data_IF_894427728242
#
_entry.id   IF_894427728242
#
_cell.length_a   1.000
_cell.length_b   1.000
_cell.length_c   1.000
_cell.angle_alpha   90.00
_cell.angle_beta   90.00
_cell.angle_gamma   90.00
#
_symmetry.space_group_name_H-M   'P 1'
#
loop_
_entity.id
_entity.type
_entity.pdbx_description
1 polymer ?
#
# COMPACT_ATOMS: atom_id res chain seq x y z
N UNK A 1 24.76 16.21 -4.29
CA UNK A 1 23.32 15.01 -4.77
C UNK A 1 24.04 14.16 -5.61
N UNK A 2 24.07 12.64 -4.77
CA UNK A 2 24.46 11.70 -5.44
C UNK A 2 23.31 11.21 -6.32
N UNK A 3 23.57 10.75 -8.17
CA UNK A 3 22.31 10.16 -8.67
C UNK A 3 22.11 8.58 -8.28
N UNK A 4 22.20 8.51 -7.29
CA UNK A 4 21.79 7.36 -6.73
C UNK A 4 20.55 7.46 -5.51
N UNK A 5 20.19 8.53 -5.11
CA UNK A 5 19.37 8.84 -4.58
C UNK A 5 18.04 9.74 -5.01
N UNK A 6 17.09 10.05 -4.84
CA UNK A 6 15.68 10.25 -5.29
C UNK A 6 14.90 10.44 -4.28
N UNK A 7 14.66 11.59 -4.02
CA UNK A 7 14.08 12.01 -2.75
C UNK A 7 12.35 13.21 -3.52
N UNK A 8 11.06 12.65 -3.39
CA UNK A 8 10.25 13.57 -3.27
C UNK A 8 9.19 14.51 -2.39
N UNK A 9 8.84 15.11 -2.57
CA UNK A 9 7.64 15.89 -1.55
C UNK A 9 6.70 16.53 -1.77
N UNK A 10 5.67 15.73 -1.50
CA UNK A 10 4.36 16.59 -1.89
C UNK A 10 2.85 16.35 -0.76
N UNK A 11 2.12 17.02 -1.66
CA UNK A 11 0.77 16.57 -0.90
C UNK A 11 -0.90 16.10 -1.56
N UNK A 12 -1.06 15.49 -0.75
CA UNK A 12 -2.04 15.08 -1.56
C UNK A 12 -3.72 15.70 -0.76
N UNK A 13 -4.93 15.94 -1.77
CA UNK A 13 -5.90 16.46 -1.16
C UNK A 13 -6.88 15.50 -0.89
N UNK A 14 -7.48 14.64 0.43
CA UNK A 14 -8.15 13.59 0.45
C UNK A 14 -9.64 14.50 0.92
N UNK A 15 -10.84 14.23 0.77
CA UNK A 15 -12.20 13.98 1.45
C UNK A 15 -12.88 13.06 1.82
N UNK A 16 -12.42 11.97 2.50
CA UNK A 16 -12.82 10.85 2.87
C UNK A 16 -13.44 10.94 4.05
N UNK A 17 -13.57 12.16 4.68
CA UNK A 17 -14.12 12.48 6.16
C UNK A 17 -15.51 13.42 6.12
N UNK A 18 -15.20 14.06 4.90
CA UNK A 18 -16.40 14.47 4.23
C UNK A 18 -15.84 16.23 4.74
N UNK A 19 -14.60 15.88 4.96
CA UNK A 19 -13.72 17.72 5.36
C UNK A 19 -12.60 17.52 4.27
N UNK A 20 -11.85 18.65 2.96
CA UNK A 20 -10.84 18.07 2.51
C UNK A 20 -10.29 18.30 3.77
N UNK A 21 -9.03 17.34 3.21
CA UNK A 21 -7.75 16.89 4.33
C UNK A 21 -6.37 16.93 3.43
N UNK A 22 -5.62 17.91 3.86
CA UNK A 22 -4.44 17.56 3.32
C UNK A 22 -3.55 16.62 3.71
N UNK A 23 -3.10 15.66 2.89
CA UNK A 23 -2.04 14.98 3.72
C UNK A 23 -0.43 14.91 2.97
N UNK A 24 0.94 14.86 3.55
CA UNK A 24 2.05 15.08 3.41
C UNK A 24 2.25 14.04 2.16
N UNK A 25 3.11 13.68 1.29
CA UNK A 25 3.23 12.70 0.25
C UNK A 25 4.49 13.06 0.77
N UNK A 26 5.29 11.23 0.80
CA UNK A 26 6.44 11.54 0.65
C UNK A 26 7.16 10.35 0.07
N UNK A 27 7.97 10.63 -0.94
CA UNK A 27 8.98 9.56 -1.80
C UNK A 27 10.25 9.34 -1.70
N UNK A 28 10.96 8.62 -1.01
CA UNK A 28 12.36 8.37 -1.00
C UNK A 28 12.57 6.88 -1.79
N UNK A 29 13.64 7.25 -3.25
CA UNK A 29 14.07 5.72 -3.33
C UNK A 29 16.14 5.81 -3.45
N UNK A 30 16.22 4.86 -3.06
CA UNK A 30 17.85 4.97 -2.91
C UNK A 30 18.05 3.32 -3.97
N UNK A 31 19.05 3.39 -4.32
CA UNK A 31 19.57 2.83 -5.16
C UNK A 31 21.87 2.31 -5.11
N UNK A 32 22.24 2.32 -4.54
CA UNK A 32 23.32 2.04 -4.52
C UNK A 32 23.34 0.67 -3.37
N UNK A 33 25.28 1.11 -2.56
CA UNK A 33 25.06 -0.11 -1.70
C UNK A 33 26.41 -0.42 -2.04
N UNK A 34 27.17 -1.64 -1.48
CA UNK A 34 28.62 -2.01 -1.82
C UNK A 34 28.89 -3.07 -3.56
N UNK A 35 27.80 -2.46 -4.06
CA UNK A 35 27.78 -2.96 -5.72
C UNK A 35 26.89 -2.70 -6.60
N UNK A 36 26.33 -1.49 -6.29
CA UNK A 36 24.75 -0.80 -6.92
C UNK A 36 23.97 -2.24 -7.26
N UNK A 37 23.48 -2.84 -6.08
CA UNK A 37 22.87 -3.92 -6.56
C UNK A 37 21.58 -4.17 -5.42
N UNK A 38 21.80 -3.28 -4.64
CA UNK A 38 20.19 -3.01 -3.82
C UNK A 38 19.91 -1.32 -3.78
N UNK A 39 18.37 -1.46 -4.18
CA UNK A 39 17.22 -0.46 -3.92
C UNK A 39 16.50 -0.48 -2.97
N UNK A 40 16.01 0.32 -2.58
CA UNK A 40 14.95 0.83 -1.42
C UNK A 40 14.17 2.00 -1.76
N UNK A 41 13.16 1.20 -1.43
CA UNK A 41 11.84 2.50 -2.49
C UNK A 41 10.88 2.49 -1.18
N UNK A 42 10.56 3.83 -0.74
CA UNK A 42 9.42 4.37 -0.17
C UNK A 42 8.50 5.18 -0.65
N UNK A 43 7.24 4.95 -0.39
CA UNK A 43 6.17 5.83 -1.07
C UNK A 43 5.04 6.06 -0.44
N UNK A 44 4.45 7.05 0.18
CA UNK A 44 3.47 7.61 0.84
C UNK A 44 2.58 7.92 0.07
N UNK A 45 2.66 7.83 -1.03
CA UNK A 45 2.14 8.68 -2.26
C UNK A 45 -0.01 7.69 -1.71
N UNK A 46 0.18 6.51 -2.02
CA UNK A 46 -0.75 5.69 -2.55
C UNK A 46 -1.38 5.00 -1.05
N UNK A 47 -0.85 5.02 -0.12
CA UNK A 47 -1.08 4.28 1.49
C UNK A 47 0.88 4.74 1.85
N UNK A 48 1.15 3.21 2.19
CA UNK A 48 2.02 2.88 2.82
C UNK A 48 2.79 1.94 1.83
N UNK A 49 3.86 2.28 0.97
CA UNK A 49 4.42 0.87 0.21
C UNK A 49 6.05 1.13 0.58
N UNK A 50 6.87 -0.24 1.26
CA UNK A 50 8.10 -0.58 1.19
C UNK A 50 8.63 -1.28 0.52
N UNK A 51 9.82 -1.24 -0.44
CA UNK A 51 10.25 -2.23 -1.24
C UNK A 51 11.88 -2.68 -0.87
N UNK A 52 12.46 -3.42 -1.13
CA UNK A 52 13.59 -3.59 -0.99
C UNK A 52 14.18 -4.94 -2.42
N UNK A 53 14.81 -4.17 -3.27
CA UNK A 53 15.45 -4.67 -4.25
C UNK A 53 16.59 -5.42 -4.12
N UNK A 54 16.89 -6.31 -4.68
CA UNK A 54 18.78 -6.53 -5.16
C UNK A 54 18.77 -7.25 -5.98
N UNK A 55 19.72 -7.09 -7.35
CA UNK A 55 19.56 -7.48 -8.25
C UNK A 55 20.96 -8.40 -8.42
N UNK A 56 20.41 -9.73 -8.77
CA UNK A 56 20.80 -11.00 -8.54
C UNK A 56 22.08 -11.46 -9.16
N UNK A 57 21.82 -11.26 -10.57
CA UNK A 57 22.20 -11.11 -11.87
C UNK A 57 21.77 -10.51 -13.39
N UNK A 58 22.38 -10.32 -14.03
CA UNK A 58 21.83 -8.56 -15.05
C UNK A 58 20.55 -9.24 -15.69
N UNK A 59 20.20 -10.52 -15.34
CA UNK A 59 19.15 -11.44 -15.82
C UNK A 59 18.05 -11.02 -15.47
N UNK A 60 18.25 -11.18 -13.17
CA UNK A 60 17.61 -11.74 -12.51
C UNK A 60 17.54 -10.76 -11.43
N UNK A 61 16.18 -9.76 -11.20
CA UNK A 61 15.96 -9.27 -9.99
C UNK A 61 15.48 -9.75 -9.10
N UNK A 62 15.55 -9.26 -7.62
CA UNK A 62 14.55 -9.76 -6.66
C UNK A 62 13.92 -8.68 -5.78
N UNK A 63 12.70 -8.19 -5.55
CA UNK A 63 12.08 -7.44 -4.89
C UNK A 63 10.80 -8.12 -3.51
N UNK A 64 11.37 -7.60 -2.24
CA UNK A 64 10.58 -7.78 -1.38
C UNK A 64 9.59 -6.34 -1.42
N UNK A 65 8.46 -6.81 -1.92
CA UNK A 65 6.95 -5.65 -0.73
C UNK A 65 6.53 -5.74 0.16
N UNK A 66 6.52 -4.60 0.69
CA UNK A 66 5.18 -4.25 2.05
C UNK A 66 4.48 -2.92 1.62
N UNK A 67 3.07 -3.38 1.38
CA UNK A 67 2.34 -2.04 1.44
C UNK A 67 1.49 -2.41 2.47
N UNK A 68 0.83 -1.12 2.48
CA UNK A 68 -0.67 -0.82 3.51
C UNK A 68 -1.93 0.12 2.50
N UNK A 69 -2.73 -0.80 2.27
CA UNK A 69 -3.47 -0.09 1.16
C UNK A 69 -4.67 -0.47 1.85
N UNK A 70 -6.04 0.17 1.14
CA UNK A 70 -7.68 0.16 1.64
C UNK A 70 -8.23 1.07 0.83
N UNK A 71 -9.28 0.74 0.85
CA UNK A 71 -10.73 1.84 0.59
C UNK A 71 -11.51 2.28 1.32
N UNK A 72 -12.11 3.14 1.73
CA UNK A 72 -13.20 3.80 2.03
C UNK A 72 -14.98 3.69 0.97
N UNK A 73 -15.62 3.37 1.69
CA UNK A 73 -17.17 3.66 1.05
C UNK A 73 -18.31 4.20 1.80
N UNK A 74 -18.52 5.26 1.24
CA UNK A 74 -19.75 5.87 1.99
C UNK A 74 -21.00 5.62 1.92
N UNK A 75 -21.78 5.16 2.96
CA UNK A 75 -23.46 4.72 3.30
C UNK A 75 -23.65 5.32 4.02
N UNK A 76 -25.39 5.64 3.70
CA UNK A 76 -26.07 6.33 4.47
C UNK A 76 -27.26 5.28 5.35
N UNK A 77 -26.97 4.91 6.62
CA UNK A 77 -27.85 3.92 7.32
C UNK A 77 -28.50 5.11 8.43
N UNK A 78 -30.23 4.50 8.10
CA UNK A 78 -31.23 5.36 9.23
C UNK A 78 -30.75 6.81 9.58
N UNK A 79 -30.19 7.54 8.11
CA UNK A 79 -30.54 8.51 8.27
C UNK A 79 -28.66 9.36 8.36
N UNK A 80 -28.26 8.44 9.32
CA UNK A 80 -26.53 8.58 9.53
C UNK A 80 -25.67 8.39 8.44
N UNK A 81 -24.49 9.48 8.28
CA UNK A 81 -23.68 9.45 7.27
C UNK A 81 -22.62 8.66 7.96
N UNK A 82 -22.33 7.59 7.33
CA UNK A 82 -21.46 6.11 7.67
C UNK A 82 -20.36 6.05 7.05
N UNK A 83 -19.06 5.93 7.02
CA UNK A 83 -17.51 5.29 6.32
C UNK A 83 -17.56 3.93 6.62
N UNK A 84 -17.91 2.79 5.83
CA UNK A 84 -16.77 1.66 5.57
C UNK A 84 -15.48 1.73 5.40
N UNK A 85 -14.41 1.33 6.08
CA UNK A 85 -13.02 1.76 5.69
C UNK A 85 -12.42 0.43 6.10
N UNK A 86 -11.52 -0.36 4.68
CA UNK A 86 -10.84 -1.93 4.77
C UNK A 86 -9.77 -1.03 4.41
N UNK A 87 -8.66 -1.94 5.51
CA UNK A 87 -7.60 -1.80 5.31
C UNK A 87 -6.95 -3.25 5.38
N UNK A 88 -5.57 -3.38 4.77
CA UNK A 88 -4.96 -4.79 4.06
C UNK A 88 -3.79 -4.07 4.19
N UNK A 89 -3.19 -4.92 4.87
CA UNK A 89 -1.68 -5.27 4.93
C UNK A 89 -0.83 -6.27 3.86
N UNK A 90 -0.22 -6.12 2.79
CA UNK A 90 0.28 -6.79 2.10
C UNK A 90 1.84 -7.17 2.18
N UNK A 91 2.38 -8.34 1.55
CA UNK A 91 3.85 -9.01 1.97
C UNK A 91 3.95 -9.43 0.38
N UNK A 92 4.69 -9.03 -0.56
CA UNK A 92 4.85 -9.99 -1.85
C UNK A 92 6.40 -10.15 -1.69
N UNK A 93 6.86 -11.28 -2.68
CA UNK A 93 8.19 -11.51 -3.11
C UNK A 93 7.81 -11.10 -4.51
N UNK A 94 9.20 -10.56 -5.13
CA UNK A 94 8.26 -10.05 -6.85
C UNK A 94 10.06 -10.72 -7.64
N UNK A 95 10.60 -11.72 -8.03
CA UNK A 95 11.49 -11.88 -8.91
C UNK A 95 11.21 -11.59 -10.39
N UNK A 96 11.73 -10.65 -10.68
CA UNK A 96 11.79 -10.17 -12.51
C UNK A 96 12.71 -10.93 -13.20
N UNK A 97 12.63 -11.74 -14.07
CA UNK A 97 12.96 -11.93 -15.11
C UNK A 97 13.26 -11.14 -16.77
N UNK A 98 14.72 -10.79 -16.59
CA UNK A 98 14.79 -9.75 -18.07
C UNK A 98 15.07 -11.24 -18.73
N UNK A 99 14.29 -10.86 -20.29
CA UNK A 99 14.89 -11.37 -21.40
C UNK A 99 15.65 -9.91 -22.37
N UNK A 100 16.90 -10.38 -22.58
CA UNK A 100 17.17 -9.56 -23.54
C UNK A 100 17.36 -7.92 -22.70
N UNK A 101 17.38 -6.97 -23.63
CA UNK A 101 17.25 -5.87 -23.15
C UNK A 101 16.01 -5.04 -23.03
N UNK A 102 15.10 -5.73 -23.61
CA UNK A 102 13.43 -5.11 -24.03
C UNK A 102 12.56 -5.31 -23.55
N UNK A 103 12.85 -7.09 -22.73
CA UNK A 103 11.48 -7.19 -22.29
C UNK A 103 12.25 -8.13 -21.09
N UNK A 104 10.96 -8.12 -20.00
CA UNK A 104 10.99 -8.25 -18.53
C UNK A 104 9.58 -9.46 -17.93
N UNK A 105 9.63 -10.20 -17.47
CA UNK A 105 8.33 -11.25 -16.89
C UNK A 105 8.67 -11.23 -15.47
N UNK A 106 7.74 -9.68 -14.67
CA UNK A 106 8.13 -9.65 -13.58
C UNK A 106 7.04 -10.97 -13.36
N UNK A 107 6.88 -11.29 -11.66
CA UNK A 107 6.05 -12.53 -11.39
C UNK A 107 6.42 -11.97 -9.28
N UNK A 108 5.03 -12.13 -8.91
CA UNK A 108 4.53 -11.63 -7.96
C UNK A 108 3.93 -12.71 -6.85
N UNK A 109 4.35 -13.21 -5.92
CA UNK A 109 3.72 -14.39 -5.15
C UNK A 109 3.81 -13.25 -3.57
N UNK A 110 2.60 -13.43 -2.85
CA UNK A 110 2.58 -13.01 -1.66
C UNK A 110 1.49 -13.00 -0.60
N UNK A 111 1.15 -12.59 0.36
CA UNK A 111 -0.05 -12.52 0.85
C UNK A 111 -1.09 -11.39 1.34
N UNK A 112 -1.70 -11.56 1.68
CA UNK A 112 -2.66 -9.89 2.90
C UNK A 112 -2.64 -10.81 4.39
N UNK A 113 -1.98 -10.54 5.21
CA UNK A 113 -1.84 -10.80 6.57
C UNK A 113 -2.74 -9.96 7.59
N UNK A 114 -2.57 -9.32 7.40
CA UNK A 114 -3.85 -8.28 8.02
C UNK A 114 -4.88 -7.55 6.94
N UNK A 115 -5.74 -8.39 7.18
CA UNK A 115 -7.43 -7.48 6.14
C UNK A 115 -8.43 -6.88 7.50
N UNK A 116 -8.74 -5.81 7.33
CA UNK A 116 -9.90 -5.01 8.49
C UNK A 116 -10.80 -4.70 8.05
N UNK A 117 -12.01 -4.30 8.27
CA UNK A 117 -12.92 -4.12 7.67
C UNK A 117 -13.48 -3.24 8.47
N UNK A 118 -14.02 -1.72 9.04
CA UNK A 118 -14.26 -1.17 10.35
C UNK A 118 -15.69 0.16 9.56
N UNK A 119 -16.69 -0.27 10.61
CA UNK A 119 -17.42 1.14 10.27
C UNK A 119 -17.21 2.18 10.99
N UNK A 120 -17.11 3.33 10.82
CA UNK A 120 -17.16 4.76 11.39
C UNK A 120 -18.19 5.64 11.22
N UNK A 121 -18.61 6.82 11.95
CA UNK A 121 -19.52 8.32 11.30
C UNK A 121 -18.46 8.63 10.50
N UNK A 122 -19.54 9.01 9.84
CA UNK A 122 -18.24 10.31 8.55
C UNK A 122 -18.13 11.31 9.35
N UNK A 123 -16.86 11.79 10.27
CA UNK A 123 -16.86 12.93 11.52
C UNK A 123 -14.94 12.91 11.16
N UNK A 124 -14.82 14.03 10.89
CA UNK A 124 -13.35 14.08 11.68
C UNK A 124 -12.49 13.61 13.33
N UNK A 125 -13.86 13.41 13.74
CA UNK A 125 -13.32 13.40 14.82
C UNK A 125 -13.23 11.51 14.96
N UNK A 126 -13.92 11.00 14.07
CA UNK A 126 -13.87 9.48 13.77
C UNK A 126 -12.55 9.05 13.47
N UNK A 127 -11.68 10.15 13.00
CA UNK A 127 -10.35 9.56 12.57
C UNK A 127 -9.74 9.17 13.98
N UNK A 128 -10.19 9.76 14.73
CA UNK A 128 -9.17 9.25 16.49
C UNK A 128 -10.05 8.93 17.43
N UNK A 129 -11.62 8.47 17.07
CA UNK A 129 -12.26 8.01 17.84
C UNK A 129 -12.71 6.19 17.75
N UNK A 130 -12.87 5.20 18.30
CA UNK A 130 -12.87 3.86 18.79
C UNK A 130 -14.63 3.66 17.39
N UNK A 131 -14.30 2.06 16.69
CA UNK A 131 -15.36 1.68 15.54
C UNK A 131 -17.10 2.31 16.17
N UNK A 132 -17.64 1.88 15.61
CA UNK A 132 -19.04 2.01 15.32
C UNK A 132 -19.92 1.10 16.37
N UNK A 133 -20.35 0.98 17.09
CA UNK A 133 -21.33 0.05 18.03
C UNK A 133 -22.24 -0.41 17.05
N UNK A 134 -22.69 -2.05 17.78
CA UNK A 134 -24.01 -2.57 17.29
C UNK A 134 -25.20 -2.15 18.52
N UNK A 135 -26.26 -1.91 18.39
CA UNK A 135 -27.29 -1.64 19.31
C UNK A 135 -26.87 -2.85 20.80
N UNK A 136 -26.15 -3.87 20.36
CA UNK A 136 -25.41 -4.56 22.11
C UNK A 136 -24.10 -4.10 22.26
N UNK A 137 -23.75 -3.26 21.64
CA UNK A 137 -22.64 -2.45 22.17
C UNK A 137 -20.97 -3.10 21.67
N UNK A 138 -21.55 -4.38 20.67
CA UNK A 138 -20.19 -4.70 20.12
C UNK A 138 -19.64 -4.02 18.98
N UNK A 139 -17.99 -3.88 18.71
CA UNK A 139 -17.64 -3.14 17.70
C UNK A 139 -18.10 -3.93 16.46
N UNK A 140 -18.68 -2.81 15.34
CA UNK A 140 -19.35 -2.81 13.93
C UNK A 140 -17.36 -3.34 13.08
N UNK A 141 -17.16 -4.33 13.00
CA UNK A 141 -15.46 -4.30 12.83
C UNK A 141 -15.56 -6.17 12.27
N UNK A 142 -14.69 -5.72 11.09
CA UNK A 142 -14.54 -7.83 10.90
C UNK A 142 -13.28 -7.45 10.32
N UNK A 143 -12.56 -8.86 10.83
CA UNK A 143 -11.08 -9.16 10.67
C UNK A 143 -11.56 -9.93 9.27
N UNK A 144 -11.00 -10.39 8.60
CA UNK A 144 -10.47 -11.07 7.65
C UNK A 144 -9.82 -12.46 7.08
N UNK A 145 -9.81 -13.59 6.80
CA UNK A 145 -8.58 -14.30 6.94
C UNK A 145 -7.27 -13.71 6.00
N UNK A 146 -6.13 -14.31 6.19
CA UNK A 146 -5.67 -14.03 5.65
C UNK A 146 -5.25 -14.71 3.97
N UNK A 147 -4.66 -13.95 2.36
CA UNK A 147 -5.56 -14.59 1.75
C UNK A 147 -4.25 -14.48 0.70
N UNK A 148 -3.74 -15.45 0.09
CA UNK A 148 -2.49 -15.31 -0.85
C UNK A 148 -2.77 -15.07 -2.48
N UNK A 149 -1.93 -14.43 -2.95
CA UNK A 149 -2.00 -13.86 -4.70
C UNK A 149 -0.64 -14.38 -5.16
N UNK A 150 -1.12 -14.45 -6.36
CA UNK A 150 0.27 -14.34 -7.94
C UNK A 150 -0.12 -13.80 -8.91
N UNK A 151 0.76 -13.15 -9.29
CA UNK A 151 0.61 -12.47 -10.29
C UNK A 151 1.98 -12.65 -11.28
N UNK A 152 1.52 -12.16 -12.80
CA UNK A 152 2.97 -12.43 -13.66
C UNK A 152 2.28 -11.33 -14.68
N UNK A 153 3.14 -10.41 -15.18
CA UNK A 153 2.94 -9.57 -16.25
C UNK A 153 4.24 -10.25 -17.49
N UNK A 154 4.32 -9.12 -18.20
CA UNK A 154 5.25 -8.76 -19.23
C UNK A 154 5.23 -7.29 -19.21
N UNK A 155 6.74 -6.96 -19.54
CA UNK A 155 6.97 -4.99 -19.62
C UNK A 155 7.97 -5.05 -20.57
N UNK A 156 7.55 -4.93 -21.62
CA UNK A 156 8.09 -4.30 -22.57
C UNK A 156 8.86 -2.76 -22.50
N UNK A 157 10.25 -2.56 -22.09
CA UNK A 157 11.18 -1.43 -22.35
C UNK A 157 11.74 -0.63 -23.54
#
# INVERSE_FOLDING_TARGET
>A
WRANLEIGVGAALNNTFGYPMLFPALYFKYKGGFSDKFTIDVSLLDGGKVAFGYNYRENLSLKLVANIGGYAAYLRRNEQKEMYSSQTFFVSLQPEFKIGKHVAIPVAFGGSFIRSGRYRERTLAAMFQSEAKNEDGTARSSVFLPALYFATGITIK
#
